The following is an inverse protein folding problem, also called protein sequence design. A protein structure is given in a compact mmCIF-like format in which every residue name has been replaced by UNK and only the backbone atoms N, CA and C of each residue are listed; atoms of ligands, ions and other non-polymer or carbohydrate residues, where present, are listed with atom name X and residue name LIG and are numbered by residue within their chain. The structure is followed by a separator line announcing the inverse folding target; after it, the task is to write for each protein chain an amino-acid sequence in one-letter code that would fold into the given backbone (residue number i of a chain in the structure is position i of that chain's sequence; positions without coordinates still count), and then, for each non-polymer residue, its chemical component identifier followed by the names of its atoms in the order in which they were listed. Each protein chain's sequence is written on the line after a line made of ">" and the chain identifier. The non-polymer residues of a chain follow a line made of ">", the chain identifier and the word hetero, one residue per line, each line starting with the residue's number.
data_IF_235652787986
#
_entry.id   IF_235652787986
#
_cell.length_a   1.000
_cell.length_b   1.000
_cell.length_c   1.000
_cell.angle_alpha   90.00
_cell.angle_beta   90.00
_cell.angle_gamma   90.00
#
_symmetry.space_group_name_H-M   'P 1'
#
loop_
_entity.id
_entity.type
_entity.pdbx_description
1 polymer ?
#
# COMPACT_ATOMS: atom_id res chain seq x y z
N UNK A 1 16.76 -9.97 -21.60
CA UNK A 1 16.10 -10.22 -20.53
C UNK A 1 15.02 -9.21 -20.29
N UNK A 2 13.55 -10.04 -20.88
CA UNK A 2 12.63 -9.55 -21.46
C UNK A 2 11.77 -8.09 -20.06
N UNK A 3 11.39 -7.09 -20.80
CA UNK A 3 11.39 -6.21 -20.06
C UNK A 3 9.96 -6.30 -19.34
N UNK A 4 9.85 -5.69 -18.05
CA UNK A 4 8.75 -6.37 -17.19
C UNK A 4 7.34 -5.79 -17.89
N UNK A 5 7.31 -4.25 -18.37
CA UNK A 5 6.57 -3.21 -18.96
C UNK A 5 6.21 -4.16 -20.40
N UNK A 6 6.73 -5.15 -20.99
CA UNK A 6 6.12 -5.59 -22.30
C UNK A 6 6.01 -7.18 -21.72
N UNK A 7 6.61 -7.13 -20.47
CA UNK A 7 5.15 -9.72 -20.19
C UNK A 7 4.28 -8.54 -19.67
N UNK A 8 3.73 -7.26 -19.05
CA UNK A 8 2.53 -6.93 -18.41
C UNK A 8 1.98 -6.50 -19.90
N UNK A 9 2.34 -5.81 -20.87
CA UNK A 9 1.69 -5.75 -22.18
C UNK A 9 0.62 -7.00 -22.54
N UNK A 10 1.89 -7.97 -22.78
CA UNK A 10 1.37 -9.65 -23.07
C UNK A 10 0.34 -9.98 -22.06
N UNK A 11 0.58 -9.48 -20.66
CA UNK A 11 -0.59 -10.43 -19.99
C UNK A 11 -1.78 -9.94 -20.49
N UNK A 12 -2.13 -8.14 -20.86
CA UNK A 12 -3.03 -7.49 -20.99
C UNK A 12 -3.90 -8.07 -22.44
N UNK A 13 -2.84 -8.87 -22.93
CA UNK A 13 -3.47 -8.69 -24.69
C UNK A 13 -3.81 -10.92 -24.04
N UNK A 14 -3.68 -10.89 -23.67
CA UNK A 14 -3.88 -12.28 -22.74
C UNK A 14 -5.69 -11.84 -22.01
N UNK A 15 -5.62 -11.49 -21.31
CA UNK A 15 -6.61 -11.20 -20.46
C UNK A 15 -8.01 -10.44 -21.91
N UNK A 16 -7.61 -9.60 -22.69
CA UNK A 16 -8.69 -9.35 -23.53
C UNK A 16 -8.86 -11.01 -24.73
N UNK A 17 -7.69 -11.55 -24.62
CA UNK A 17 -8.16 -12.79 -25.24
C UNK A 17 -9.61 -13.60 -24.83
N UNK A 18 -9.03 -13.68 -23.28
CA UNK A 18 -9.74 -14.61 -22.24
C UNK A 18 -11.18 -14.07 -22.28
N UNK A 19 -11.22 -12.36 -21.82
CA UNK A 19 -12.40 -12.10 -22.32
C UNK A 19 -13.78 -12.11 -23.23
N UNK A 20 -12.77 -12.03 -24.66
CA UNK A 20 -12.96 -12.23 -25.85
C UNK A 20 -14.00 -13.80 -25.86
N UNK A 21 -13.19 -15.04 -25.08
CA UNK A 21 -13.13 -16.30 -25.34
C UNK A 21 -14.50 -16.56 -24.18
N UNK A 22 -14.94 -16.25 -22.71
CA UNK A 22 -15.84 -16.10 -22.13
C UNK A 22 -16.86 -15.57 -22.24
N UNK A 23 -17.15 -14.31 -23.23
CA UNK A 23 -18.28 -13.65 -23.71
C UNK A 23 -19.40 -14.48 -24.81
N UNK A 24 -18.19 -15.32 -25.47
CA UNK A 24 -18.64 -16.17 -26.58
C UNK A 24 -19.09 -17.60 -25.72
N UNK A 25 -18.40 -17.89 -25.02
CA UNK A 25 -19.21 -19.03 -24.29
C UNK A 25 -19.97 -18.47 -22.66
N UNK A 26 -20.71 -17.53 -23.10
CA UNK A 26 -21.23 -17.37 -21.63
C UNK A 26 -21.69 -17.40 -20.66
N UNK A 27 -22.85 -18.72 -21.24
CA UNK A 27 -23.71 -19.78 -20.50
C UNK A 27 -22.62 -20.85 -19.36
N UNK A 28 -21.22 -20.59 -19.97
CA UNK A 28 -20.10 -21.65 -19.03
C UNK A 28 -19.09 -20.62 -18.05
N UNK A 29 -19.47 -19.58 -18.12
CA UNK A 29 -18.30 -18.16 -18.18
C UNK A 29 -17.80 -18.56 -16.61
N UNK A 30 -18.63 -18.98 -15.67
CA UNK A 30 -18.09 -19.66 -14.44
C UNK A 30 -17.72 -20.65 -14.16
N UNK A 31 -17.92 -21.70 -14.80
CA UNK A 31 -17.55 -22.85 -14.61
C UNK A 31 -16.18 -23.33 -14.34
N UNK A 32 -15.50 -23.74 -13.69
CA UNK A 32 -13.90 -24.11 -12.78
C UNK A 32 -13.83 -22.91 -12.07
N UNK A 33 -15.03 -22.14 -11.90
CA UNK A 33 -13.63 -20.68 -10.73
C UNK A 33 -13.39 -20.87 -9.75
N UNK A 34 -14.23 -21.92 -9.34
CA UNK A 34 -14.13 -22.69 -7.62
C UNK A 34 -12.65 -23.60 -7.55
N UNK A 35 -12.44 -24.18 -9.03
CA UNK A 35 -11.12 -24.45 -9.10
C UNK A 35 -9.88 -24.10 -8.27
N UNK A 36 -9.30 -24.45 -7.18
CA UNK A 36 -8.10 -23.75 -6.26
C UNK A 36 -7.06 -23.03 -7.03
N UNK A 37 -6.70 -23.87 -8.20
CA UNK A 37 -6.02 -23.68 -8.92
C UNK A 37 -6.11 -22.23 -9.80
N UNK A 38 -7.34 -21.91 -10.53
CA UNK A 38 -7.91 -21.00 -11.38
C UNK A 38 -8.37 -19.70 -9.63
N UNK A 39 -8.13 -19.79 -8.78
CA UNK A 39 -8.55 -18.84 -7.55
C UNK A 39 -6.93 -18.46 -6.84
N UNK A 40 -6.73 -19.26 -7.00
CA UNK A 40 -4.56 -18.69 -6.96
C UNK A 40 -4.50 -17.87 -8.01
N UNK A 41 -4.53 -18.16 -9.25
CA UNK A 41 -4.04 -17.61 -11.17
C UNK A 41 -4.76 -16.11 -10.54
N UNK A 42 -5.80 -16.55 -9.72
CA UNK A 42 -6.75 -14.65 -9.99
C UNK A 42 -6.10 -13.81 -8.95
N UNK A 43 -5.61 -14.20 -7.62
CA UNK A 43 -5.19 -13.58 -6.44
C UNK A 43 -3.62 -13.52 -6.92
N UNK A 44 -2.74 -14.50 -7.60
CA UNK A 44 -1.63 -13.89 -7.97
C UNK A 44 -1.86 -12.58 -9.46
N UNK A 45 -2.67 -12.55 -9.92
CA UNK A 45 -2.84 -11.54 -10.92
C UNK A 45 -3.19 -10.59 -10.01
N UNK A 46 -3.79 -10.59 -9.57
CA UNK A 46 -4.21 -9.38 -8.60
C UNK A 46 -3.07 -8.57 -8.16
N UNK A 47 -2.23 -9.42 -7.24
CA UNK A 47 -0.97 -9.05 -6.41
C UNK A 47 -0.24 -7.98 -7.62
N UNK A 48 0.14 -8.69 -9.11
CA UNK A 48 0.96 -8.04 -9.63
C UNK A 48 0.22 -7.18 -10.41
N UNK A 49 -1.14 -6.98 -10.61
CA UNK A 49 -1.14 -5.82 -11.10
C UNK A 49 -1.14 -4.18 -9.78
N UNK A 50 -1.45 -4.80 -8.51
CA UNK A 50 -1.16 -3.61 -7.22
C UNK A 50 0.06 -3.51 -7.40
N UNK A 51 0.85 -4.65 -7.69
CA UNK A 51 2.62 -3.98 -7.30
C UNK A 51 2.78 -3.39 -8.64
N UNK A 52 2.37 -3.39 -9.50
CA UNK A 52 2.77 -2.60 -10.63
C UNK A 52 2.33 -1.20 -10.64
N UNK A 53 1.35 -0.88 -9.84
CA UNK A 53 0.72 0.52 -9.48
C UNK A 53 2.02 1.26 -9.22
N UNK A 54 2.63 1.04 -8.06
CA UNK A 54 3.81 1.88 -7.68
C UNK A 54 5.24 1.81 -7.97
N UNK A 55 5.50 1.42 -9.59
CA UNK A 55 6.13 1.48 -10.63
C UNK A 55 6.41 2.60 -10.91
N UNK A 56 8.44 3.23 -10.84
CA UNK A 56 8.69 4.23 -11.71
C UNK A 56 8.48 4.25 -13.01
N UNK A 57 8.12 3.42 -13.73
CA UNK A 57 7.45 3.52 -14.91
C UNK A 57 6.48 3.86 -15.19
N UNK A 58 5.85 4.93 -15.79
CA UNK A 58 4.28 5.11 -16.16
C UNK A 58 3.99 4.32 -16.76
N UNK A 59 4.39 3.90 -17.96
CA UNK A 59 3.73 3.38 -18.82
C UNK A 59 3.53 1.79 -18.37
N UNK A 60 4.21 1.23 -16.77
CA UNK A 60 3.70 -0.06 -16.61
C UNK A 60 2.58 0.17 -15.68
N UNK A 61 2.64 1.33 -14.98
CA UNK A 61 1.15 1.77 -14.19
C UNK A 61 -0.11 2.04 -15.02
N UNK A 62 0.11 2.66 -16.24
CA UNK A 62 -1.14 3.02 -17.35
C UNK A 62 -1.80 1.33 -17.65
N UNK A 63 -0.68 0.27 -18.25
CA UNK A 63 -0.94 -0.72 -18.88
C UNK A 63 -1.66 -1.64 -17.71
N UNK A 64 -1.01 -2.02 -16.17
CA UNK A 64 -1.76 -1.74 -14.72
C UNK A 64 -3.19 -1.66 -14.86
N UNK A 65 -3.53 -0.45 -15.00
CA UNK A 65 -4.48 0.20 -14.71
C UNK A 65 -5.85 -0.05 -15.77
N UNK A 66 -5.02 -0.17 -17.13
CA UNK A 66 -6.21 -1.01 -18.45
C UNK A 66 -6.48 -2.29 -18.00
N UNK A 67 -5.45 -3.28 -17.38
CA UNK A 67 -6.14 -4.66 -16.91
C UNK A 67 -7.03 -4.66 -15.89
N UNK A 68 -7.24 -4.13 -15.02
CA UNK A 68 -8.16 -3.39 -14.12
C UNK A 68 -9.40 -3.47 -15.09
N UNK A 69 -9.39 -3.07 -15.64
CA UNK A 69 -10.86 -2.99 -16.93
C UNK A 69 -11.02 -4.53 -17.66
N UNK A 70 -10.07 -5.39 -18.24
CA UNK A 70 -10.14 -6.48 -18.32
C UNK A 70 -11.20 -7.44 -17.08
N UNK A 71 -10.34 -7.41 -16.11
CA UNK A 71 -11.03 -7.97 -14.91
C UNK A 71 -12.55 -7.20 -14.30
N UNK A 72 -13.00 -6.01 -14.50
CA UNK A 72 -14.00 -5.66 -14.33
C UNK A 72 -14.82 -6.36 -15.62
N UNK A 73 -14.54 -6.26 -16.82
CA UNK A 73 -15.41 -7.04 -18.05
C UNK A 73 -15.69 -8.54 -17.76
N UNK A 74 -14.44 -9.24 -17.52
CA UNK A 74 -14.54 -10.57 -16.98
C UNK A 74 -15.56 -10.67 -15.53
N UNK A 75 -15.19 -9.98 -15.10
CA UNK A 75 -16.91 -9.93 -13.59
C UNK A 75 -18.12 -9.98 -14.22
N UNK A 76 -18.43 -8.74 -15.04
CA UNK A 76 -19.97 -8.46 -15.63
C UNK A 76 -20.08 -9.89 -16.74
N UNK A 77 -19.32 -10.54 -17.59
CA UNK A 77 -19.67 -11.20 -18.33
C UNK A 77 -20.34 -12.57 -17.20
N UNK A 78 -19.72 -12.81 -16.56
CA UNK A 78 -19.76 -14.02 -15.34
C UNK A 78 -21.47 -13.52 -14.37
N UNK A 79 -21.71 -12.38 -14.11
CA UNK A 79 -22.57 -11.61 -13.27
C UNK A 79 -24.07 -11.90 -13.78
N UNK A 80 -23.58 -11.92 -15.52
CA UNK A 80 -24.85 -11.94 -16.60
C UNK A 80 -25.84 -12.68 -16.62
N UNK A 81 -25.65 -14.44 -15.96
CA UNK A 81 -26.44 -15.72 -16.11
C UNK A 81 -27.38 -15.56 -14.91
N UNK A 82 -27.04 -15.22 -13.66
CA UNK A 82 -27.87 -15.50 -12.47
C UNK A 82 -28.20 -14.44 -11.84
N UNK A 83 -28.09 -12.62 -12.43
CA UNK A 83 -28.77 -11.82 -11.64
C UNK A 83 -27.43 -11.67 -10.33
N UNK A 84 -26.18 -12.17 -9.94
CA UNK A 84 -25.73 -12.14 -8.88
C UNK A 84 -24.73 -11.00 -9.06
N UNK A 85 -24.65 -10.38 -7.68
CA UNK A 85 -24.03 -8.84 -7.95
C UNK A 85 -22.76 -9.00 -8.07
N UNK A 86 -22.08 -8.78 -9.11
CA UNK A 86 -20.69 -7.90 -9.33
C UNK A 86 -19.48 -7.77 -7.84
N UNK A 87 -20.03 -7.14 -7.23
CA UNK A 87 -19.17 -7.40 -5.68
C UNK A 87 -19.06 -8.90 -5.35
N UNK A 88 -19.78 -10.19 -5.76
CA UNK A 88 -19.40 -11.05 -5.47
C UNK A 88 -18.26 -11.63 -6.00
N UNK A 89 -17.86 -11.26 -7.49
CA UNK A 89 -16.60 -11.84 -8.08
C UNK A 89 -15.73 -10.47 -7.77
N UNK A 90 -15.85 -9.49 -7.65
CA UNK A 90 -15.00 -8.26 -7.97
C UNK A 90 -15.08 -7.23 -6.79
N UNK A 91 -15.32 -7.47 -5.53
CA UNK A 91 -15.40 -6.49 -4.38
C UNK A 91 -15.42 -5.17 -4.38
N UNK A 92 -14.06 -5.28 -5.60
CA UNK A 92 -13.60 -3.55 -5.23
C UNK A 92 -14.05 -3.30 -6.98
N UNK A 93 -14.81 -3.66 -7.41
CA UNK A 93 -15.51 -3.01 -8.70
C UNK A 93 -15.15 -2.08 -9.36
N UNK A 94 -15.79 -1.23 -8.59
CA UNK A 94 -16.47 0.29 -8.26
C UNK A 94 -15.12 1.25 -8.46
N UNK A 95 -13.98 0.48 -7.41
CA UNK A 95 -12.30 1.95 -8.03
C UNK A 95 -11.44 1.02 -8.56
N UNK A 96 -11.69 -0.43 -9.54
CA UNK A 96 -11.16 -0.81 -10.53
C UNK A 96 -11.74 -0.46 -11.80
N UNK A 97 -12.66 -0.04 -11.81
CA UNK A 97 -13.38 1.14 -13.24
C UNK A 97 -12.59 2.59 -13.01
N UNK A 98 -12.58 2.91 -11.92
CA UNK A 98 -11.79 4.04 -12.08
C UNK A 98 -10.24 3.87 -12.05
N UNK A 99 -9.70 2.62 -11.38
CA UNK A 99 -8.19 2.86 -12.27
C UNK A 99 -7.99 2.37 -13.78
N UNK A 100 -9.35 1.90 -14.34
CA UNK A 100 -9.07 1.77 -15.99
C UNK A 100 -9.37 3.04 -16.18
N UNK A 101 -10.74 4.07 -16.29
CA UNK A 101 -10.58 5.10 -16.72
C UNK A 101 -9.59 5.92 -16.78
N UNK A 102 -8.62 6.50 -16.25
CA UNK A 102 -7.25 6.89 -15.65
C UNK A 102 -6.80 6.06 -17.01
N UNK A 103 -7.05 5.17 -17.20
CA UNK A 103 -5.56 4.59 -17.82
C UNK A 103 -5.43 5.27 -19.21
N UNK A 104 -6.30 5.94 -20.00
CA UNK A 104 -6.59 6.78 -21.14
C UNK A 104 -6.05 7.95 -20.92
N UNK A 105 -6.21 8.75 -19.67
CA UNK A 105 -5.49 9.84 -19.79
C UNK A 105 -4.03 10.33 -19.98
N UNK A 106 -3.90 10.90 -21.51
CA UNK A 106 -2.98 11.17 -21.83
C UNK A 106 -1.96 12.35 -21.55
N UNK A 107 -1.82 12.40 -20.41
CA UNK A 107 -1.01 14.04 -19.77
C UNK A 107 -0.57 13.95 -18.51
N UNK A 108 -0.95 13.00 -17.74
CA UNK A 108 -0.27 13.17 -16.13
C UNK A 108 0.91 12.95 -16.24
N UNK A 109 1.47 13.86 -15.85
CA UNK A 109 3.14 13.41 -15.19
C UNK A 109 3.31 12.92 -14.17
N UNK A 110 4.34 11.93 -14.07
CA UNK A 110 4.62 10.91 -12.82
C UNK A 110 3.93 11.31 -11.55
N UNK A 111 4.36 12.50 -10.76
CA UNK A 111 3.72 12.59 -9.38
C UNK A 111 2.30 12.58 -9.39
N UNK A 112 2.16 12.98 -10.89
CA UNK A 112 0.24 13.44 -10.37
C UNK A 112 -0.64 12.12 -10.88
N UNK A 113 0.15 11.20 -11.44
CA UNK A 113 -0.50 10.01 -11.72
C UNK A 113 -0.56 8.92 -10.85
N UNK A 114 0.84 9.02 -9.46
CA UNK A 114 0.85 8.45 -8.77
C UNK A 114 0.14 9.34 -7.65
N UNK A 115 -0.61 10.31 -7.64
CA UNK A 115 -1.32 10.91 -6.31
C UNK A 115 -2.37 10.30 -6.66
N UNK A 116 -2.81 10.43 -7.97
CA UNK A 116 -4.40 9.88 -8.48
C UNK A 116 -4.33 8.25 -8.08
N UNK A 117 -3.13 7.26 -8.22
CA UNK A 117 -3.24 5.79 -7.96
C UNK A 117 -3.57 5.89 -6.46
N UNK A 118 -2.52 6.71 -5.51
CA UNK A 118 -2.74 6.73 -3.68
C UNK A 118 -4.33 7.26 -3.53
N UNK A 119 -4.84 7.97 -4.13
CA UNK A 119 -6.08 8.60 -4.25
C UNK A 119 -7.55 7.45 -3.97
N UNK A 120 -6.82 6.97 -5.40
CA UNK A 120 -7.91 5.43 -5.74
C UNK A 120 -7.64 3.87 -4.60
N UNK A 121 -6.38 3.91 -4.41
CA UNK A 121 -5.87 2.79 -3.57
C UNK A 121 -6.89 2.96 -2.16
N UNK A 122 -6.83 4.29 -1.65
CA UNK A 122 -7.77 4.58 -0.19
C UNK A 122 -9.08 4.23 0.18
N UNK A 123 -9.79 4.40 -1.42
CA UNK A 123 -11.36 3.70 -1.51
C UNK A 123 -11.24 2.13 -1.63
N UNK A 124 -10.02 0.95 -1.43
CA UNK A 124 -10.31 0.21 -1.68
C UNK A 124 -10.80 -0.09 -0.19
N UNK A 125 -11.59 -0.56 0.60
CA UNK A 125 -12.10 -0.96 1.54
C UNK A 125 -12.43 -2.75 1.60
N UNK A 126 -12.13 -3.27 0.52
CA UNK A 126 -12.52 -5.02 0.93
C UNK A 126 -11.48 -5.29 0.89
N UNK A 127 -10.97 -6.21 1.91
CA UNK A 127 -9.81 -7.25 1.99
C UNK A 127 -9.89 -8.13 0.90
N UNK A 128 -9.16 -8.82 0.04
CA UNK A 128 -9.04 -9.46 -0.58
C UNK A 128 -7.52 -10.38 -0.65
N UNK A 129 -7.59 -11.86 -0.83
CA UNK A 129 -5.70 -12.49 -0.79
C UNK A 129 -5.05 -11.97 -1.50
N UNK A 130 -5.10 -11.10 -2.89
CA UNK A 130 -4.66 -10.64 -3.62
C UNK A 130 -4.03 -9.01 -3.40
N UNK A 131 -5.23 -8.33 -2.73
CA UNK A 131 -4.97 -6.93 -2.21
C UNK A 131 -4.01 -7.06 -1.01
N UNK A 132 -4.32 -8.27 0.13
CA UNK A 132 -3.45 -8.24 1.02
C UNK A 132 -2.11 -8.70 1.08
N UNK A 133 -2.08 -9.09 0.48
CA UNK A 133 -0.57 -10.27 -0.26
C UNK A 133 0.26 -9.45 -0.81
N UNK A 134 -0.22 -8.74 -1.88
CA UNK A 134 0.15 -6.99 -2.34
C UNK A 134 0.96 -6.19 -1.36
N UNK A 135 -0.06 -6.00 -0.36
CA UNK A 135 0.84 -5.27 0.77
C UNK A 135 1.52 -5.18 1.56
N UNK A 136 1.59 -6.96 1.68
CA UNK A 136 3.02 -7.71 2.52
C UNK A 136 4.41 -7.74 1.87
N UNK A 137 3.99 -8.64 0.43
CA UNK A 137 5.31 -8.33 -0.46
C UNK A 137 5.77 -6.92 -0.75
N UNK A 138 4.97 -5.42 -0.75
CA UNK A 138 4.95 -4.50 -1.14
C UNK A 138 6.13 -3.51 0.21
N UNK A 139 5.36 -4.27 1.41
CA UNK A 139 6.34 -3.60 3.01
C UNK A 139 7.70 -4.88 2.78
N UNK A 140 7.67 -6.04 2.25
CA UNK A 140 8.60 -6.44 2.65
C UNK A 140 10.42 -5.52 1.67
N UNK A 141 9.65 -5.16 0.47
CA UNK A 141 10.57 -4.70 -0.37
C UNK A 141 10.80 -3.38 -0.02
N UNK A 142 9.63 -2.76 0.70
CA UNK A 142 10.02 -1.40 0.87
C UNK A 142 10.93 -1.23 2.05
N UNK A 143 10.61 -2.33 3.08
CA UNK A 143 11.88 -2.57 4.34
C UNK A 143 13.46 -2.68 3.61
N UNK A 144 13.83 -3.76 2.65
CA UNK A 144 14.64 -3.51 2.05
C UNK A 144 15.54 -2.54 1.60
N UNK A 145 14.32 -1.72 0.75
CA UNK A 145 14.96 -0.51 -0.06
C UNK A 145 15.02 0.78 1.02
N UNK A 146 14.21 0.75 2.20
CA UNK A 146 14.95 1.55 3.31
C UNK A 146 16.23 1.40 3.93
N UNK A 147 16.64 0.28 4.01
CA UNK A 147 17.84 -0.41 4.98
C UNK A 147 18.72 0.37 3.66
N UNK A 148 18.39 -0.02 2.23
CA UNK A 148 19.76 0.63 1.42
C UNK A 148 20.04 2.08 1.03
N UNK A 149 18.86 2.63 0.95
CA UNK A 149 18.28 4.48 1.31
C UNK A 149 19.74 4.52 2.38
N UNK A 150 19.53 3.93 3.31
CA UNK A 150 19.98 4.65 4.23
C UNK A 150 21.19 4.33 4.98
N UNK A 151 22.10 2.95 3.88
CA UNK A 151 23.08 3.05 4.31
C UNK A 151 24.43 3.40 3.43
N UNK A 152 23.67 4.31 2.39
CA UNK A 152 24.56 4.91 0.92
C UNK A 152 25.21 6.07 2.05
N UNK A 153 26.26 6.49 1.68
CA UNK A 153 27.10 6.00 1.09
C UNK A 153 28.45 5.29 1.65
N UNK A 154 27.77 3.93 2.58
CA UNK A 154 29.47 3.15 3.59
C UNK A 154 29.84 2.08 2.94
N UNK A 155 28.74 2.13 1.77
CA UNK A 155 29.42 0.77 0.62
C UNK A 155 30.24 0.85 -0.40
N UNK A 156 30.72 2.05 -1.26
CA UNK A 156 31.48 2.76 -2.16
C UNK A 156 33.33 2.36 -1.76
N UNK A 157 33.42 2.15 -0.34
CA UNK A 157 34.77 2.52 0.07
C UNK A 157 35.29 1.14 0.00
N UNK A 158 34.74 0.11 0.24
CA UNK A 158 35.47 -1.35 1.13
C UNK A 158 34.72 -2.44 -0.12
N UNK A 159 35.38 -3.54 -0.49
CA UNK A 159 35.41 -4.49 -1.26
C UNK A 159 34.42 -4.46 -2.54
N UNK A 160 35.35 -4.54 -3.79
CA UNK A 160 34.98 -5.23 -4.96
C UNK A 160 34.91 -6.51 -4.79
N UNK A 161 33.76 -6.89 -4.35
CA UNK A 161 33.37 -8.47 -4.78
C UNK A 161 31.71 -8.39 -4.60
N UNK A 162 31.00 -8.72 -5.56
CA UNK A 162 29.66 -9.25 -5.65
C UNK A 162 28.84 -9.95 -4.55
N UNK A 163 27.60 -8.93 -4.53
CA UNK A 163 26.56 -9.28 -4.45
C UNK A 163 25.87 -8.73 -5.74
N UNK A 164 25.56 -9.52 -6.26
CA UNK A 164 24.42 -8.97 -7.69
C UNK A 164 22.81 -9.36 -7.19
N UNK A 165 22.25 -8.45 -6.46
CA UNK A 165 20.89 -7.83 -6.54
C UNK A 165 20.34 -7.66 -8.20
N UNK A 166 19.62 -8.57 -8.54
CA UNK A 166 19.13 -8.45 -9.59
C UNK A 166 18.05 -7.28 -9.78
N UNK A 167 18.56 -6.85 -11.00
CA UNK A 167 17.45 -5.07 -10.95
C UNK A 167 18.18 -4.32 -11.39
N UNK A 168 19.25 -4.27 -11.79
CA UNK A 168 20.44 -3.25 -12.23
C UNK A 168 20.67 -3.63 -13.99
N UNK A 169 20.06 -3.59 -14.27
CA UNK A 169 19.88 -3.45 -16.31
C UNK A 169 18.32 -2.69 -16.61
N UNK A 170 18.54 -1.63 -17.58
CA UNK A 170 17.21 -0.58 -17.93
C UNK A 170 16.91 0.27 -16.82
N UNK A 171 17.25 1.78 -16.96
CA UNK A 171 17.36 2.27 -18.00
C UNK A 171 18.66 3.18 -18.75
N UNK A 172 19.62 2.88 -19.51
CA UNK A 172 20.52 3.92 -20.19
C UNK A 172 19.93 3.92 -21.67
N UNK A 173 19.69 5.62 -21.70
CA UNK A 173 19.93 6.20 -22.55
C UNK A 173 19.75 7.54 -22.50
N UNK A 174 19.94 8.95 -22.83
CA UNK A 174 19.93 9.94 -23.38
C UNK A 174 19.20 11.05 -22.26
N UNK A 175 19.55 12.29 -21.73
CA UNK A 175 20.38 13.20 -22.41
C UNK A 175 21.38 13.90 -21.49
N UNK A 176 22.30 14.44 -21.86
CA UNK A 176 23.22 15.53 -21.15
C UNK A 176 23.38 16.97 -20.62
N UNK A 177 23.87 16.81 -20.01
CA UNK A 177 24.32 17.96 -19.47
C UNK A 177 23.69 19.28 -18.60
N UNK A 178 23.94 19.51 -17.04
CA UNK A 178 23.54 20.41 -16.17
C UNK A 178 24.78 20.37 -15.15
N UNK A 179 25.92 21.18 -15.07
CA UNK A 179 26.77 21.11 -13.89
C UNK A 179 26.08 22.01 -12.89
N UNK A 180 26.65 21.41 -11.58
CA UNK A 180 26.68 22.65 -10.51
C UNK A 180 25.49 21.87 -9.66
N UNK A 181 26.24 21.65 -8.25
CA UNK A 181 25.26 21.20 -7.26
C UNK A 181 25.27 19.57 -6.94
N UNK A 182 25.88 19.34 -5.78
CA UNK A 182 26.05 18.04 -5.20
C UNK A 182 24.71 16.83 -5.60
N UNK A 183 25.90 16.04 -6.71
CA UNK A 183 25.16 15.02 -7.67
C UNK A 183 24.62 13.86 -6.93
N UNK A 184 23.32 13.71 -6.66
CA UNK A 184 22.70 12.60 -6.25
C UNK A 184 23.09 11.77 -7.45
N UNK A 185 23.60 10.45 -7.34
CA UNK A 185 23.57 9.74 -8.95
C UNK A 185 22.11 9.70 -9.53
N UNK A 186 22.12 9.84 -10.27
CA UNK A 186 20.65 9.48 -11.28
C UNK A 186 19.62 8.35 -10.86
N UNK A 187 20.63 7.42 -10.40
CA UNK A 187 20.35 5.95 -9.96
C UNK A 187 19.83 6.46 -8.65
N UNK A 188 20.40 6.63 -7.82
CA UNK A 188 19.78 6.79 -6.37
C UNK A 188 18.52 7.73 -6.67
N UNK A 189 18.35 8.90 -7.32
CA UNK A 189 16.78 9.31 -7.58
C UNK A 189 15.69 8.60 -7.99
N UNK A 190 15.96 7.28 -8.74
CA UNK A 190 15.11 6.27 -9.40
C UNK A 190 14.98 5.45 -8.21
N UNK A 191 16.10 4.96 -7.45
CA UNK A 191 15.91 4.39 -5.82
C UNK A 191 15.08 4.82 -5.39
N UNK A 192 15.32 6.35 -4.68
CA UNK A 192 14.67 6.96 -4.31
C UNK A 192 12.60 7.26 -4.27
N UNK A 193 12.62 7.45 -5.51
CA UNK A 193 11.62 7.60 -6.31
C UNK A 193 10.36 6.28 -6.24
N UNK A 194 11.34 4.65 -6.23
CA UNK A 194 10.62 3.75 -6.16
C UNK A 194 10.53 3.71 -4.27
N UNK A 195 11.00 3.53 -3.83
CA UNK A 195 10.74 3.72 -2.34
C UNK A 195 9.48 4.96 -1.80
N UNK A 196 9.81 6.22 -2.35
CA UNK A 196 8.44 6.97 -2.15
C UNK A 196 7.47 6.46 -2.69
N UNK A 197 7.08 5.87 -4.18
CA UNK A 197 6.11 5.27 -4.48
C UNK A 197 5.22 3.98 -3.10
N UNK A 198 6.09 3.12 -3.58
CA UNK A 198 6.02 2.14 -1.97
C UNK A 198 5.16 2.49 -0.97
N UNK A 199 5.83 3.47 -0.58
CA UNK A 199 5.24 4.10 0.68
C UNK A 199 4.01 4.36 0.54
N UNK A 200 4.06 5.58 -0.77
CA UNK A 200 2.87 5.97 -0.34
C UNK A 200 1.43 4.72 -0.69
N UNK A 201 1.87 3.79 -1.17
CA UNK A 201 0.99 2.84 -2.02
C UNK A 201 1.05 1.98 -0.39
N UNK A 202 1.78 1.74 0.70
CA UNK A 202 1.72 1.15 2.13
C UNK A 202 0.53 1.96 3.00
N UNK A 203 0.69 3.12 2.82
CA UNK A 203 0.02 4.40 3.67
C UNK A 203 -1.28 4.23 3.12
N UNK A 204 -1.71 4.35 1.64
CA UNK A 204 -3.04 4.40 0.87
C UNK A 204 -4.14 2.99 1.08
N UNK A 205 -3.68 2.05 1.19
CA UNK A 205 -3.49 0.33 1.14
C UNK A 205 -3.69 -0.27 2.10
N UNK A 206 -3.02 -0.02 3.22
CA UNK A 206 -2.83 -0.32 4.48
C UNK A 206 -4.30 -0.41 5.61
N UNK A 207 -4.76 -0.25 5.08
CA UNK A 207 -6.73 -0.44 5.83
C UNK A 207 -7.06 -1.98 5.57
N UNK A 208 -6.84 -2.13 4.56
CA UNK A 208 -7.24 -3.56 4.17
C UNK A 208 -6.45 -4.56 5.13
N UNK A 209 -5.28 -4.84 5.41
CA UNK A 209 -4.50 -5.13 6.28
C UNK A 209 -5.31 -5.34 7.61
N UNK A 210 -6.10 -4.24 8.11
CA UNK A 210 -6.59 -4.37 9.91
C UNK A 210 -8.28 -5.19 9.45
N UNK A 211 -8.94 -4.89 8.44
CA UNK A 211 -10.15 -5.62 8.53
C UNK A 211 -10.39 -6.80 8.02
N UNK A 212 -9.35 -7.63 7.25
CA UNK A 212 -8.86 -8.99 7.13
C UNK A 212 -9.12 -9.91 8.28
N UNK A 213 -8.53 -9.13 9.89
CA UNK A 213 -8.45 -9.97 11.10
C UNK A 213 -10.33 -10.03 11.64
N UNK A 214 -10.90 -9.04 10.96
CA UNK A 214 -12.02 -8.57 11.51
C UNK A 214 -13.31 -10.31 10.57
N UNK A 215 -12.77 -10.22 9.61
CA UNK A 215 -13.31 -11.01 8.63
C UNK A 215 -13.19 -12.68 8.53
N UNK A 216 -12.33 -13.29 9.80
CA UNK A 216 -11.74 -14.54 10.20
C UNK A 216 -13.22 -15.11 10.77
N UNK A 217 -13.64 -14.30 11.16
CA UNK A 217 -14.89 -14.96 12.10
C UNK A 217 -16.24 -14.89 10.91
N UNK A 218 -16.35 -14.80 9.81
CA UNK A 218 -17.50 -15.13 9.47
C UNK A 218 -16.99 -15.60 7.77
N UNK A 219 -18.03 -17.05 7.45
CA UNK A 219 -18.18 -17.24 6.37
C UNK A 219 -17.14 -18.13 5.69
N UNK A 220 -16.77 -19.06 6.51
CA UNK A 220 -16.52 -20.48 6.05
C UNK A 220 -17.55 -21.03 5.61
N UNK A 221 -18.67 -21.11 4.54
CA UNK A 221 -20.05 -22.27 4.94
C UNK A 221 -19.27 -23.37 4.15
N UNK A 222 -18.23 -24.07 4.42
CA UNK A 222 -18.48 -25.52 4.39
C UNK A 222 -19.67 -26.37 4.41
N UNK A 223 -20.55 -26.98 3.75
CA UNK A 223 -21.36 -27.76 4.57
C UNK A 223 -20.80 -29.30 4.89
N UNK A 224 -21.17 -29.38 6.24
CA UNK A 224 -20.57 -30.70 6.83
C UNK A 224 -21.84 -31.73 6.48
N UNK A 225 -20.83 -32.68 5.13
CA UNK A 225 -21.62 -33.69 5.29
C UNK A 225 -21.28 -34.58 6.23
N UNK A 226 -21.43 -34.95 7.33
CA UNK A 226 -20.88 -36.27 8.21
C UNK A 226 -22.36 -36.29 9.27
N UNK A 227 -22.08 -37.68 9.76
CA UNK A 227 -23.52 -38.13 10.63
C UNK A 227 -23.04 -37.44 12.42
N UNK A 228 -24.06 -37.00 12.75
CA UNK A 228 -23.85 -36.27 14.41
C UNK A 228 -23.66 -37.49 15.51
N UNK A 229 -22.41 -36.87 15.80
CA UNK A 229 -21.82 -37.77 17.35
C UNK A 229 -21.18 -36.51 17.94
N UNK A 230 -21.16 -36.81 18.97
CA UNK A 230 -20.04 -36.17 19.72
C UNK A 230 -19.75 -34.48 20.18
N UNK A 231 -19.85 -33.35 20.88
CA UNK A 231 -19.87 -32.47 21.27
C UNK A 231 -18.60 -32.14 22.43
N UNK A 232 -17.46 -31.06 21.80
CA UNK A 232 -16.64 -30.89 22.87
C UNK A 232 -16.99 -29.65 22.83
N UNK A 233 -16.98 -28.51 23.22
CA UNK A 233 -17.20 -27.19 23.40
C UNK A 233 -16.36 -26.94 23.59
N UNK A 234 -15.79 -25.92 22.55
CA UNK A 234 -14.88 -25.26 22.52
C UNK A 234 -14.83 -23.67 22.48
N UNK A 235 -15.20 -23.14 24.00
CA UNK A 235 -15.06 -21.93 24.29
C UNK A 235 -13.74 -21.14 23.66
N UNK A 236 -14.29 -20.59 22.56
CA UNK A 236 -13.00 -19.89 21.73
C UNK A 236 -13.74 -18.11 22.62
N UNK A 237 -13.37 -17.84 23.71
CA UNK A 237 -13.32 -16.20 23.97
C UNK A 237 -13.20 -15.33 23.29
N UNK A 238 -14.27 -14.62 23.11
CA UNK A 238 -14.42 -13.63 22.83
C UNK A 238 -13.03 -12.62 23.59
N UNK A 239 -11.84 -12.71 23.09
CA UNK A 239 -10.82 -11.28 24.08
C UNK A 239 -11.23 -10.54 22.60
N UNK A 240 -11.60 -9.69 23.55
CA UNK A 240 -11.38 -8.35 22.75
C UNK A 240 -9.93 -7.47 22.89
N UNK A 241 -9.29 -8.26 21.94
CA UNK A 241 -7.89 -7.69 21.61
C UNK A 241 -7.29 -6.37 22.08
N UNK A 242 -7.95 -5.36 23.01
CA UNK A 242 -6.91 -4.58 23.54
C UNK A 242 -6.08 -5.14 24.23
N UNK A 243 -5.11 -5.34 22.93
CA UNK A 243 -3.74 -6.37 23.99
C UNK A 243 -2.54 -6.47 22.70
N UNK A 244 -2.12 -5.45 21.78
CA UNK A 244 -0.33 -5.00 21.84
C UNK A 244 -0.36 -6.64 20.74
N UNK A 245 -0.73 -7.06 19.68
CA UNK A 245 -0.95 -8.05 19.02
C UNK A 245 0.49 -7.01 17.51
N UNK A 246 1.92 -7.16 17.81
CA UNK A 246 2.34 -6.17 16.85
C UNK A 246 1.99 -6.59 15.47
N UNK A 247 1.10 -6.16 14.79
CA UNK A 247 0.98 -6.24 13.16
C UNK A 247 1.98 -5.80 12.25
N UNK A 248 1.80 -6.30 11.28
CA UNK A 248 2.75 -5.67 9.91
C UNK A 248 2.35 -3.96 9.75
N UNK A 249 1.19 -3.64 9.64
CA UNK A 249 0.44 -2.14 9.65
C UNK A 249 0.97 -1.69 10.73
N UNK A 250 0.68 -2.22 11.98
CA UNK A 250 1.95 -1.46 13.18
C UNK A 250 3.62 -1.01 13.03
N UNK A 251 4.03 -2.42 12.89
CA UNK A 251 5.32 -2.35 12.38
C UNK A 251 5.84 -0.61 11.32
N UNK A 252 4.96 -1.05 10.17
CA UNK A 252 5.21 -0.32 9.09
C UNK A 252 4.96 1.35 9.92
N UNK A 253 3.80 1.76 10.64
CA UNK A 253 3.90 2.97 11.02
C UNK A 253 4.98 2.91 12.52
N UNK A 254 5.50 2.36 12.80
CA UNK A 254 6.09 2.84 14.10
C UNK A 254 8.11 2.75 12.82
N UNK A 255 7.96 2.33 11.93
CA UNK A 255 8.82 2.64 11.19
C UNK A 255 8.78 3.91 10.47
N UNK A 256 7.42 3.98 9.70
CA UNK A 256 7.49 5.66 9.29
C UNK A 256 7.92 6.68 10.21
N UNK A 257 7.44 6.39 11.46
CA UNK A 257 7.50 7.11 12.79
C UNK A 257 8.87 7.80 13.03
N UNK A 258 9.54 6.81 12.66
CA UNK A 258 11.11 6.56 12.99
C UNK A 258 11.73 7.55 12.21
N UNK A 259 11.25 7.48 11.13
CA UNK A 259 11.84 8.02 9.67
C UNK A 259 11.67 9.40 9.16
N UNK A 260 10.46 9.76 10.05
CA UNK A 260 9.86 11.28 10.14
C UNK A 260 11.17 11.74 11.19
N UNK A 261 11.82 11.51 11.63
CA UNK A 261 13.25 11.90 12.05
C UNK A 261 14.77 11.93 11.70
N UNK A 262 14.85 11.11 10.80
CA UNK A 262 15.79 10.70 9.92
C UNK A 262 16.86 11.57 9.70
N UNK A 263 17.81 11.68 10.59
CA UNK A 263 19.25 12.59 10.51
C UNK A 263 20.11 12.12 9.41
N UNK A 264 19.80 11.19 8.38
CA UNK A 264 21.10 10.71 7.37
C UNK A 264 21.46 12.20 6.32
N UNK A 265 22.43 12.51 6.25
CA UNK A 265 23.24 13.71 5.55
C UNK A 265 22.42 14.23 4.60
N UNK A 266 22.47 13.29 3.33
CA UNK A 266 22.18 12.75 1.90
C UNK A 266 20.97 12.94 2.13
N UNK A 267 20.19 11.95 2.50
CA UNK A 267 18.71 11.88 1.82
C UNK A 267 17.49 11.95 2.97
N UNK A 268 17.72 12.74 4.34
CA UNK A 268 17.32 12.59 5.51
C UNK A 268 16.22 13.91 5.10
N UNK A 269 16.49 14.94 4.53
CA UNK A 269 15.72 16.11 4.30
C UNK A 269 14.59 15.60 3.15
N UNK A 270 14.80 14.27 2.34
CA UNK A 270 14.04 13.91 1.68
C UNK A 270 13.28 13.02 1.94
N UNK A 271 13.37 12.19 2.95
CA UNK A 271 12.64 11.64 3.36
C UNK A 271 11.42 11.70 4.51
N UNK A 272 12.14 12.86 5.37
CA UNK A 272 11.35 13.13 5.91
C UNK A 272 10.25 14.16 5.42
N UNK A 273 10.54 14.77 4.28
CA UNK A 273 9.74 15.36 3.56
C UNK A 273 8.25 14.55 3.30
N UNK A 274 9.16 13.53 2.23
CA UNK A 274 8.06 12.71 1.90
C UNK A 274 7.20 12.21 2.39
N UNK A 275 7.60 11.47 3.43
CA UNK A 275 7.04 10.59 5.05
C UNK A 275 5.61 11.80 5.47
N UNK A 276 6.06 12.74 5.95
CA UNK A 276 5.24 14.01 6.05
C UNK A 276 4.06 14.08 4.92
N UNK A 277 4.48 14.41 4.01
CA UNK A 277 3.39 14.59 3.20
C UNK A 277 2.84 13.06 2.55
N UNK A 278 3.40 12.31 2.47
CA UNK A 278 2.35 10.99 2.53
C UNK A 278 1.46 10.80 3.52
N UNK A 279 2.40 10.70 4.68
CA UNK A 279 0.95 10.20 6.27
C UNK A 279 0.13 11.28 5.94
N UNK A 280 0.34 12.66 5.73
CA UNK A 280 -0.66 13.84 5.97
C UNK A 280 -1.23 13.52 5.23
N UNK A 281 -1.61 12.99 3.61
CA UNK A 281 -2.18 13.47 2.54
C UNK A 281 -2.66 12.20 2.07
N UNK A 282 -2.11 10.68 2.15
CA UNK A 282 -2.27 9.24 1.65
C UNK A 282 -2.53 8.30 2.33
N UNK A 283 -2.10 9.04 3.68
CA UNK A 283 -2.52 7.32 4.97
C UNK A 283 -4.29 7.31 4.24
N UNK A 284 -4.56 6.12 4.55
CA UNK A 284 -6.31 5.62 4.62
C UNK A 284 -6.81 5.76 6.32
N UNK A 285 -8.00 6.51 5.84
CA UNK A 285 -8.41 6.84 6.96
C UNK A 285 -8.45 5.64 8.01
N UNK A 286 -8.68 4.35 7.81
CA UNK A 286 -8.66 3.00 8.70
C UNK A 286 -7.66 2.93 9.40
N UNK A 287 -6.38 3.48 9.32
CA UNK A 287 -5.23 3.92 10.22
C UNK A 287 -4.84 4.95 11.24
N UNK A 288 -5.81 5.96 10.80
CA UNK A 288 -6.12 7.41 11.57
C UNK A 288 -5.64 6.75 13.16
N UNK A 289 -6.93 5.95 14.17
CA UNK A 289 -6.69 5.68 15.40
C UNK A 289 -5.62 4.97 15.53
N UNK A 290 -4.85 4.36 14.65
CA UNK A 290 -3.45 3.79 15.36
C UNK A 290 -2.52 4.44 15.14
N UNK A 291 -2.14 5.57 14.32
CA UNK A 291 -1.67 6.64 13.80
C UNK A 291 -1.20 7.84 15.14
N UNK A 292 -2.42 7.95 15.72
CA UNK A 292 -2.23 8.87 16.80
C UNK A 292 -2.06 8.32 17.96
N UNK A 293 -2.50 6.81 18.26
CA UNK A 293 -1.96 6.08 18.97
C UNK A 293 -0.59 6.13 19.32
N UNK A 294 0.04 5.73 18.20
CA UNK A 294 1.61 5.88 18.10
C UNK A 294 2.02 7.16 18.54
N UNK A 295 1.99 8.17 18.04
CA UNK A 295 2.32 9.22 17.73
C UNK A 295 2.09 10.13 19.15
N UNK A 296 0.71 9.56 19.82
CA UNK A 296 0.81 10.24 21.07
C UNK A 296 1.79 9.72 22.45
N UNK A 297 2.25 8.16 21.92
CA UNK A 297 3.02 7.07 22.66
C UNK A 297 4.24 7.27 22.49
N UNK A 298 4.78 8.09 21.02
CA UNK A 298 6.01 8.83 21.39
C UNK A 298 6.69 9.83 21.86
N UNK A 299 5.44 11.21 21.98
CA UNK A 299 5.39 12.61 22.14
C UNK A 299 5.27 11.84 24.07
N UNK A 300 4.54 11.24 24.34
CA UNK A 300 4.56 11.09 25.99
C UNK A 300 6.15 10.65 26.42
N UNK A 301 6.88 10.13 25.49
CA UNK A 301 8.27 9.65 26.39
C UNK A 301 9.09 11.31 25.97
N UNK A 302 8.69 12.28 25.70
CA UNK A 302 9.47 13.71 26.10
C UNK A 302 9.28 14.60 26.62
N UNK A 303 8.79 13.96 28.35
CA UNK A 303 8.56 14.32 29.33
C UNK A 303 9.63 13.38 30.47
N UNK A 304 10.31 14.13 31.13
CA UNK A 304 11.29 13.26 32.21
C UNK A 304 9.81 12.62 33.29
N UNK A 305 10.21 12.03 34.42
CA UNK A 305 9.33 11.66 35.46
C UNK A 305 9.19 13.04 36.26
N UNK A 306 8.82 14.22 35.98
CA UNK A 306 8.74 15.57 36.57
C UNK A 306 7.88 16.18 36.26
N UNK A 307 7.95 15.54 34.51
CA UNK A 307 7.10 16.29 33.72
C UNK A 307 7.23 17.61 32.70
N UNK A 308 8.72 17.13 33.23
CA UNK A 308 9.55 18.29 32.21
C UNK A 308 10.32 18.00 30.89
N UNK A 309 9.89 18.98 29.37
CA UNK A 309 9.93 19.07 28.66
C UNK A 309 11.65 18.24 28.61
N UNK A 310 12.45 16.74 27.52
CA UNK A 310 13.79 16.78 27.33
C UNK A 310 13.44 17.07 25.73
N UNK A 311 14.20 18.51 25.93
CA UNK A 311 14.59 20.03 24.82
C UNK A 311 15.61 18.93 24.48
N UNK A 312 15.29 18.39 22.65
CA UNK A 312 16.80 17.71 21.82
C UNK A 312 16.07 18.07 20.34
N UNK A 313 17.04 18.37 19.29
CA UNK A 313 16.69 18.85 17.91
C UNK A 313 15.91 17.47 17.52
N UNK A 314 16.00 16.03 17.66
CA UNK A 314 15.24 14.60 17.37
C UNK A 314 13.51 15.07 18.13
N UNK A 315 13.68 15.67 19.29
CA UNK A 315 12.23 15.70 20.24
C UNK A 315 11.59 16.37 19.14
N UNK A 316 12.02 17.79 19.10
CA UNK A 316 11.35 19.21 18.15
C UNK A 316 11.39 18.89 16.81
N UNK A 317 12.06 18.02 16.35
CA UNK A 317 11.84 17.88 15.16
C UNK A 317 10.41 16.64 14.77
N UNK A 318 10.28 15.56 15.29
CA UNK A 318 9.20 14.91 15.97
C UNK A 318 8.02 15.12 16.16
N UNK A 319 7.87 16.59 17.02
CA UNK A 319 6.93 17.11 17.02
C UNK A 319 6.24 18.08 16.01
N UNK A 320 7.40 18.84 15.29
CA UNK A 320 7.18 19.88 13.88
C UNK A 320 6.40 19.17 12.91
N UNK A 321 7.13 17.37 12.52
CA UNK A 321 6.65 16.62 11.53
C UNK A 321 5.55 15.97 12.06
N UNK A 322 4.55 16.11 13.17
CA UNK A 322 3.36 15.46 13.91
C UNK A 322 2.89 16.46 13.69
N UNK A 323 2.99 18.08 13.94
CA UNK A 323 1.94 18.97 14.23
C UNK A 323 1.44 19.16 12.22
N UNK A 324 2.58 19.52 11.52
CA UNK A 324 1.93 19.19 10.17
C UNK A 324 1.14 18.16 9.29
N UNK A 325 1.74 16.84 9.63
CA UNK A 325 0.83 16.02 9.39
C UNK A 325 -0.78 16.00 10.36
N UNK A 326 -0.77 16.30 11.27
CA UNK A 326 -2.38 16.60 12.21
C UNK A 326 -3.17 17.44 11.28
N UNK A 327 -2.19 18.61 11.06
CA UNK A 327 -3.25 19.32 10.18
C UNK A 327 -3.08 18.99 8.89
N UNK A 328 -2.71 18.57 8.10
CA UNK A 328 -3.04 18.04 7.27
C UNK A 328 -4.22 16.98 6.74
N UNK A 329 -4.32 16.15 8.07
CA UNK A 329 -5.39 15.32 8.07
C UNK A 329 -6.33 15.53 8.30
N UNK A 330 -6.65 17.16 9.45
CA UNK A 330 -7.28 17.73 9.92
C UNK A 330 -8.63 18.71 9.00
N UNK A 331 -7.47 19.29 8.12
CA UNK A 331 -8.12 19.74 6.94
C UNK A 331 -8.53 18.92 5.60
N UNK A 332 -8.33 18.14 5.58
CA UNK A 332 -8.69 16.62 4.27
C UNK A 332 -9.67 16.39 4.63
N UNK A 333 -11.06 16.70 3.64
CA UNK A 333 -12.65 16.82 3.76
C UNK A 333 -12.56 15.03 3.09
N UNK A 334 -11.95 14.18 2.86
CA UNK A 334 -11.80 13.23 1.89
C UNK A 334 -13.32 12.09 2.96
N UNK A 335 -14.29 11.73 2.23
CA UNK A 335 -15.21 10.81 2.38
C UNK A 335 -14.74 10.25 3.66
N UNK A 336 -15.37 9.50 4.26
CA UNK A 336 -15.18 8.45 5.49
C UNK A 336 -14.35 9.11 6.27
N UNK A 337 -13.48 10.23 6.35
CA UNK A 337 -11.93 10.31 7.20
C UNK A 337 -13.05 11.27 8.83
N UNK A 338 -14.06 12.00 8.55
CA UNK A 338 -14.72 12.19 9.88
C UNK A 338 -15.07 11.20 11.00
N UNK A 339 -15.17 10.36 10.33
CA UNK A 339 -15.92 9.27 10.77
C UNK A 339 -14.44 7.83 12.15
N UNK A 340 -13.73 7.50 10.67
CA UNK A 340 -12.69 7.35 11.14
C UNK A 340 -11.70 8.53 12.51
N UNK A 341 -11.48 9.98 12.15
CA UNK A 341 -11.06 10.36 12.69
C UNK A 341 -11.78 10.91 14.28
N UNK A 342 -13.07 11.10 14.23
CA UNK A 342 -13.96 10.55 15.53
C UNK A 342 -13.77 9.39 16.06
N UNK A 343 -13.04 8.48 15.84
CA UNK A 343 -12.91 6.94 16.89
C UNK A 343 -11.55 7.18 17.52
N UNK A 344 -11.00 8.25 16.76
CA UNK A 344 -9.23 8.43 17.09
C UNK A 344 -9.34 9.39 18.78
N UNK A 345 -8.57 8.63 19.63
CA UNK A 345 -8.31 9.84 20.66
C UNK A 345 -7.49 10.61 20.98
N UNK A 346 -7.38 12.18 20.18
CA UNK A 346 -6.41 12.91 19.89
C UNK A 346 -5.83 14.17 20.97
N UNK A 347 -6.95 14.04 22.07
CA UNK A 347 -7.35 15.08 22.79
C UNK A 347 -5.88 14.44 24.21
N UNK A 348 -5.52 14.06 24.69
CA UNK A 348 -4.10 14.13 25.10
C UNK A 348 -3.30 13.83 24.16
N UNK A 349 -3.31 13.90 23.00
CA UNK A 349 -1.58 14.03 22.28
C UNK A 349 -1.92 15.20 21.87
N UNK A 350 -2.70 15.79 21.92
CA UNK A 350 -2.92 17.66 21.64
C UNK A 350 -2.48 18.61 23.09
N UNK A 351 -2.95 17.78 24.17
CA UNK A 351 -2.71 18.21 25.15
C UNK A 351 -1.36 18.28 25.36
N UNK A 352 -0.44 16.99 25.21
CA UNK A 352 1.01 17.00 24.79
C UNK A 352 1.72 17.77 24.12
N UNK A 353 1.50 18.17 23.25
CA UNK A 353 2.00 18.71 21.82
C UNK A 353 1.91 20.65 22.38
N UNK A 354 0.78 20.74 23.44
CA UNK A 354 0.27 22.30 24.09
C UNK A 354 1.34 22.54 25.68
N UNK A 355 1.25 21.87 26.28
CA UNK A 355 2.27 21.69 27.05
C UNK A 355 3.97 21.74 26.77
#
# INVERSE_FOLDING_TARGET
>A
MLNSTEVLKWLREILICRNKFLLKNKECAAVGSAIPICRQAHTKLEVCLYMFLWSPDIEAVLVAMSCFRSLCEEADIRCGIDEVSVHNFLPNYNTFLEFASVSNMMSLGRAALQKRVMALLRRIEHPTPGNTEAWEDTYAKWEQATKLILNFPKTKLEDGQVTESLHKTIVKRRMSHVSGGGSIDLADTDSLQEWINMTGFLSALGGVCLQHRSNVGLVTYSPPMGPVNERKGSVISMVSTEGNAETPVSKFLDRLLSLMVCNNEKVGIQIRTNIKDLVGLELSPALYSMLFNKMKNNISKFFDSQGQVLLNDTNTQFVEQTITILKNLLDNHTEGSSEHLGQASLETMMLNLVR
#
